data_IF_245720627123
#
_entry.id   IF_245720627123
#
_cell.length_a   1.000
_cell.length_b   1.000
_cell.length_c   1.000
_cell.angle_alpha   90.00
_cell.angle_beta   90.00
_cell.angle_gamma   90.00
#
_symmetry.space_group_name_H-M   'P 1'
#
loop_
_entity.id
_entity.type
_entity.pdbx_description
1 polymer ?
#
# COMPACT_ATOMS: atom_id res chain seq x y z
N UNK A 1 41.15 10.69 -62.73
CA UNK A 1 41.29 10.14 -61.88
C UNK A 1 40.47 10.34 -60.59
N UNK A 2 39.59 9.73 -60.36
CA UNK A 2 38.25 10.35 -59.10
C UNK A 2 38.37 9.36 -58.33
N UNK A 3 38.77 9.61 -57.00
CA UNK A 3 38.74 9.15 -56.17
C UNK A 3 37.31 8.91 -55.16
N UNK A 4 36.82 7.69 -55.35
CA UNK A 4 35.85 7.38 -54.23
C UNK A 4 35.91 7.74 -52.84
N UNK A 5 35.15 9.12 -51.91
CA UNK A 5 34.95 8.09 -50.58
C UNK A 5 34.27 7.81 -50.06
N UNK A 6 34.37 6.63 -49.85
CA UNK A 6 33.16 5.55 -49.23
C UNK A 6 32.79 6.29 -47.59
N UNK A 7 31.57 6.49 -47.51
CA UNK A 7 31.12 6.86 -46.76
C UNK A 7 30.57 5.82 -46.00
N UNK A 8 30.86 5.52 -44.67
CA UNK A 8 30.82 4.26 -43.69
C UNK A 8 29.50 5.04 -43.01
N UNK A 9 27.97 4.70 -42.73
CA UNK A 9 26.59 4.71 -42.39
C UNK A 9 26.80 3.96 -41.17
N UNK A 10 27.30 4.44 -40.28
CA UNK A 10 27.14 3.49 -38.20
C UNK A 10 25.16 4.09 -38.39
N UNK A 11 24.50 2.66 -38.49
CA UNK A 11 23.11 2.72 -38.19
C UNK A 11 23.47 1.88 -36.65
N UNK A 12 22.88 3.09 -35.93
CA UNK A 12 23.13 2.39 -34.52
C UNK A 12 21.66 2.20 -34.49
N UNK A 13 21.81 0.94 -34.05
CA UNK A 13 20.66 0.20 -33.47
C UNK A 13 20.02 0.63 -31.97
N UNK A 14 19.40 1.59 -31.73
CA UNK A 14 18.43 1.77 -30.42
C UNK A 14 18.42 0.18 -29.75
N UNK A 15 18.75 0.78 -29.22
CA UNK A 15 17.99 -0.65 -27.94
C UNK A 15 16.51 -0.34 -27.21
N UNK A 16 15.36 -0.98 -27.78
CA UNK A 16 14.26 -0.51 -27.46
C UNK A 16 13.77 -1.55 -25.87
N UNK A 17 14.32 -0.48 -24.36
CA UNK A 17 13.92 -0.95 -23.48
C UNK A 17 12.51 -1.51 -23.45
N UNK A 18 12.34 -2.70 -22.80
CA UNK A 18 10.85 -3.11 -23.24
C UNK A 18 10.32 -2.14 -21.88
N UNK A 19 9.32 -1.55 -22.42
CA UNK A 19 8.13 -1.15 -22.20
C UNK A 19 7.29 -1.58 -21.64
N UNK A 20 7.75 -2.36 -19.69
CA UNK A 20 6.32 -3.56 -19.49
C UNK A 20 4.89 -3.03 -19.45
N UNK A 21 4.13 -3.21 -20.54
CA UNK A 21 3.09 -2.86 -20.92
C UNK A 21 2.10 -3.22 -19.25
N UNK A 22 1.94 -1.84 -18.48
CA UNK A 22 0.90 -2.42 -17.36
C UNK A 22 -0.66 -2.09 -18.35
N UNK A 23 -0.98 -3.60 -17.77
CA UNK A 23 -2.54 -3.37 -18.16
C UNK A 23 -3.09 -2.18 -17.68
N UNK A 24 -3.74 -1.47 -18.15
CA UNK A 24 -5.16 -0.81 -17.70
C UNK A 24 -5.79 -1.74 -16.82
N UNK A 25 -6.10 -0.88 -15.63
CA UNK A 25 -6.81 -1.10 -14.45
C UNK A 25 -7.32 -1.99 -13.48
N UNK A 26 -5.74 -3.01 -13.18
CA UNK A 26 -5.47 -4.21 -12.28
C UNK A 26 -5.11 -3.93 -11.24
N UNK A 27 -6.38 -3.21 -10.49
CA UNK A 27 -6.48 -2.92 -8.85
C UNK A 27 -7.66 -4.11 -8.75
N UNK A 28 -6.88 -4.68 -7.48
CA UNK A 28 -7.90 -6.44 -6.94
C UNK A 28 -9.19 -5.00 -6.16
N UNK A 29 -10.34 -5.66 -6.64
CA UNK A 29 -11.77 -5.52 -6.35
C UNK A 29 -11.83 -5.15 -5.04
N UNK A 30 -11.03 -6.01 -4.23
CA UNK A 30 -10.56 -6.26 -2.20
C UNK A 30 -10.30 -5.57 -2.21
N UNK A 31 -9.26 -4.73 -2.46
CA UNK A 31 -8.23 -3.80 -2.23
C UNK A 31 -9.14 -2.46 -1.13
N UNK A 32 -8.61 -2.29 0.03
CA UNK A 32 -9.01 -1.31 0.59
C UNK A 32 -7.83 0.11 0.42
N UNK A 33 -7.02 0.01 1.44
CA UNK A 33 -5.63 0.80 1.13
C UNK A 33 -4.41 0.46 0.84
N UNK A 34 -3.36 0.98 0.69
CA UNK A 34 -2.00 1.06 0.26
C UNK A 34 -1.39 1.85 1.55
N UNK A 35 -0.40 1.31 2.38
CA UNK A 35 0.21 1.51 3.43
C UNK A 35 1.48 2.53 2.65
N UNK A 36 2.05 3.51 2.61
CA UNK A 36 2.91 3.97 2.55
C UNK A 36 4.23 4.83 4.08
N UNK A 37 4.51 3.64 4.20
CA UNK A 37 5.37 4.00 5.72
C UNK A 37 6.49 4.96 5.36
N UNK A 38 7.53 6.28 6.28
CA UNK A 38 7.87 6.70 6.15
C UNK A 38 8.16 7.57 7.46
N UNK A 39 9.55 7.55 7.95
CA UNK A 39 10.18 8.09 8.91
C UNK A 39 9.54 9.42 9.95
N UNK A 40 9.33 10.18 8.64
CA UNK A 40 8.31 11.63 9.06
C UNK A 40 7.36 12.06 8.26
N UNK A 41 6.06 11.99 8.99
CA UNK A 41 4.96 12.02 8.03
C UNK A 41 4.69 13.48 6.98
N UNK A 42 5.59 14.71 7.28
CA UNK A 42 5.46 15.64 6.92
C UNK A 42 6.30 15.60 5.39
N UNK A 43 7.37 14.89 5.39
CA UNK A 43 8.54 14.21 4.49
C UNK A 43 7.15 13.00 3.43
N UNK A 44 6.90 12.34 4.42
CA UNK A 44 6.03 11.46 3.80
C UNK A 44 5.10 12.07 2.88
N UNK A 45 4.28 13.00 3.43
CA UNK A 45 2.87 13.82 2.73
C UNK A 45 3.65 14.38 1.38
N UNK A 46 4.73 15.61 1.99
CA UNK A 46 5.37 16.30 1.46
C UNK A 46 6.17 15.28 -0.66
N UNK A 47 6.39 14.26 0.13
CA UNK A 47 6.69 13.39 -1.15
C UNK A 47 5.51 12.83 -1.98
N UNK A 48 4.77 12.48 -1.44
CA UNK A 48 3.23 12.25 -2.34
C UNK A 48 2.61 13.39 -3.00
N UNK A 49 2.28 14.47 -2.53
CA UNK A 49 2.30 15.57 -3.27
C UNK A 49 3.16 16.25 -4.36
N UNK A 50 4.56 16.11 -4.52
CA UNK A 50 5.20 16.33 -4.77
C UNK A 50 5.02 15.46 -6.64
N UNK A 51 4.64 14.72 -6.11
CA UNK A 51 4.52 13.31 -7.39
C UNK A 51 3.31 13.24 -7.94
N UNK A 52 2.25 13.19 -7.22
CA UNK A 52 0.96 13.66 -7.38
C UNK A 52 0.32 14.78 -7.58
N UNK A 53 0.80 15.87 -7.02
CA UNK A 53 -0.11 17.35 -7.55
C UNK A 53 -0.88 17.49 -5.89
N UNK A 54 -1.37 16.43 -5.22
CA UNK A 54 -2.66 16.21 -4.26
C UNK A 54 -1.79 15.99 -3.15
N UNK A 55 -2.29 16.71 -2.24
CA UNK A 55 -1.75 16.92 -0.71
C UNK A 55 -2.08 15.85 0.07
N UNK A 56 -1.40 14.79 0.99
CA UNK A 56 -2.57 14.16 1.65
C UNK A 56 -3.01 14.79 3.10
N UNK A 57 -3.88 14.87 3.16
CA UNK A 57 -4.74 15.28 4.60
C UNK A 57 -4.37 14.45 5.97
N UNK A 58 -4.35 15.18 6.94
CA UNK A 58 -4.10 14.77 8.32
C UNK A 58 -4.93 13.85 8.42
N UNK A 59 -5.04 12.32 8.78
CA UNK A 59 -6.49 11.34 9.24
C UNK A 59 -5.95 11.41 10.53
N UNK A 60 -4.82 11.56 11.55
CA UNK A 60 -5.24 11.28 12.65
C UNK A 60 -4.08 10.39 13.81
N UNK A 61 -4.13 9.86 15.20
CA UNK A 61 -3.41 9.42 15.65
C UNK A 61 -3.73 7.99 15.88
N UNK A 62 -3.25 6.98 15.78
CA UNK A 62 -3.52 5.64 16.32
C UNK A 62 -3.10 5.37 17.71
N UNK A 63 -4.52 5.97 18.66
CA UNK A 63 -3.52 5.54 20.18
C UNK A 63 -3.38 4.36 20.77
N UNK A 64 -2.12 4.65 21.39
CA UNK A 64 -1.34 2.94 21.76
C UNK A 64 -0.68 2.36 20.71
N UNK A 65 -0.53 2.67 19.82
CA UNK A 65 0.35 2.17 18.45
C UNK A 65 1.30 2.53 18.23
N UNK A 66 1.55 4.41 18.70
CA UNK A 66 3.20 4.72 18.56
C UNK A 66 3.15 5.57 16.87
N UNK A 67 1.89 5.64 16.14
CA UNK A 67 1.85 5.70 14.80
C UNK A 67 0.74 7.10 14.59
N UNK A 68 0.76 8.05 13.30
CA UNK A 68 -0.06 9.09 12.79
C UNK A 68 -0.28 8.80 11.87
N UNK A 69 -1.13 9.54 10.87
CA UNK A 69 -1.15 9.36 9.76
C UNK A 69 -1.78 10.37 8.65
N UNK A 70 -1.81 10.35 7.36
CA UNK A 70 -2.24 11.40 6.52
C UNK A 70 -2.69 10.62 5.34
N UNK A 71 -3.75 10.69 4.92
CA UNK A 71 -4.70 9.81 3.62
C UNK A 71 -4.73 10.40 2.67
N UNK A 72 -5.09 9.98 1.63
CA UNK A 72 -5.10 10.93 -0.09
C UNK A 72 -5.81 9.63 -0.42
N UNK A 73 -7.32 10.20 -1.11
CA UNK A 73 -8.46 9.33 -2.03
C UNK A 73 -7.47 8.73 -3.60
N UNK A 74 -7.59 7.45 -3.65
CA UNK A 74 -7.36 6.77 -4.75
C UNK A 74 -8.68 6.75 -5.75
N UNK A 75 -9.16 7.07 -5.16
CA UNK A 75 -11.24 6.68 -6.04
C UNK A 75 -11.85 5.76 -4.91
N UNK A 76 -13.00 5.17 -5.72
CA UNK A 76 -14.39 4.81 -4.69
C UNK A 76 -13.88 3.48 -4.08
N UNK A 77 -13.90 3.54 -2.91
CA UNK A 77 -13.27 2.17 -1.80
C UNK A 77 -11.60 2.22 -1.68
N UNK A 78 -11.14 3.27 -2.12
CA UNK A 78 -9.39 3.06 -2.18
C UNK A 78 -8.64 4.18 -1.73
N UNK A 79 -7.88 4.10 -1.17
CA UNK A 79 -7.00 5.08 -0.06
C UNK A 79 -5.61 4.89 -0.13
N UNK A 80 -4.17 6.32 -0.10
CA UNK A 80 -3.32 6.11 0.30
C UNK A 80 -3.16 6.47 2.02
N UNK A 81 -2.61 5.71 2.63
CA UNK A 81 -2.60 5.46 4.20
C UNK A 81 -0.84 6.10 4.06
N UNK A 82 -0.36 7.33 3.94
CA UNK A 82 0.42 7.70 4.65
C UNK A 82 0.94 7.79 6.27
N UNK A 83 1.85 6.68 6.07
CA UNK A 83 1.87 6.34 8.10
C UNK A 83 3.71 6.36 8.54
N UNK A 84 3.39 7.24 9.89
CA UNK A 84 4.69 7.71 10.10
C UNK A 84 4.59 7.27 11.61
N UNK A 85 5.91 7.01 12.24
CA UNK A 85 5.78 7.24 14.15
C UNK A 85 5.18 8.29 14.40
N UNK A 86 4.32 8.47 15.60
CA UNK A 86 4.52 9.25 16.45
C UNK A 86 5.15 10.08 17.32
N UNK A 87 5.80 10.91 17.15
CA UNK A 87 6.80 11.15 18.29
C UNK A 87 5.68 11.72 19.75
N UNK A 88 4.52 11.81 19.36
CA UNK A 88 4.34 12.32 20.92
C UNK A 88 3.58 11.29 21.69
N UNK A 89 3.45 9.75 21.01
CA UNK A 89 3.44 8.47 21.95
C UNK A 89 4.80 8.00 22.63
N UNK A 90 4.95 8.37 23.77
CA UNK A 90 5.96 8.35 24.11
C UNK A 90 6.27 6.53 25.31
N UNK A 91 4.89 6.34 24.94
CA UNK A 91 4.35 5.01 25.74
C UNK A 91 3.91 3.96 25.10
N UNK A 92 4.46 3.32 23.95
CA UNK A 92 4.01 2.23 23.14
C UNK A 92 3.86 0.75 23.84
N UNK A 93 2.66 -0.14 23.88
CA UNK A 93 2.99 -1.24 24.38
C UNK A 93 3.91 -2.21 23.56
N UNK A 94 5.19 -2.84 23.88
CA UNK A 94 6.15 -3.57 23.18
C UNK A 94 5.15 -4.62 22.41
N UNK A 95 4.19 -4.98 22.54
CA UNK A 95 3.47 -6.19 21.12
C UNK A 95 3.05 -4.87 20.09
N UNK A 96 3.35 -3.81 20.20
CA UNK A 96 2.77 -2.79 19.11
C UNK A 96 4.23 -2.51 18.71
N UNK A 97 4.91 -1.99 19.30
CA UNK A 97 6.52 -1.24 18.92
C UNK A 97 7.14 -1.72 17.62
N UNK A 98 6.94 -2.61 17.03
CA UNK A 98 7.52 -3.21 15.89
C UNK A 98 7.56 -2.36 14.96
N UNK A 99 6.08 -2.01 14.37
CA UNK A 99 5.25 -1.20 13.26
C UNK A 99 6.48 0.39 13.44
N UNK A 100 6.29 1.02 14.20
CA UNK A 100 6.37 2.52 14.89
C UNK A 100 8.31 2.53 14.70
N UNK A 101 8.84 1.35 15.53
CA UNK A 101 10.55 1.27 15.10
C UNK A 101 11.03 0.71 13.59
N UNK A 102 10.09 0.52 12.87
CA UNK A 102 10.08 -0.45 11.34
C UNK A 102 10.33 1.12 10.69
N UNK A 103 9.12 1.73 10.76
CA UNK A 103 8.82 2.89 10.38
C UNK A 103 10.46 3.88 10.33
N UNK A 104 10.36 3.91 11.83
CA UNK A 104 11.47 4.87 11.99
C UNK A 104 12.85 4.44 11.24
N UNK A 105 13.66 3.02 10.63
CA UNK A 105 14.33 2.72 9.89
C UNK A 105 14.31 2.99 8.46
N UNK A 106 12.80 3.68 7.77
CA UNK A 106 12.70 3.55 6.45
C UNK A 106 13.77 5.03 6.07
N UNK A 107 14.80 4.67 4.99
CA UNK A 107 15.78 6.08 4.30
C UNK A 107 14.87 6.48 3.62
N UNK A 108 13.55 6.41 2.87
CA UNK A 108 12.67 6.67 2.15
C UNK A 108 11.14 5.99 2.26
N UNK A 109 10.30 6.91 1.67
CA UNK A 109 8.88 6.61 1.73
C UNK A 109 9.12 5.59 0.79
N UNK A 110 8.56 4.48 1.30
CA UNK A 110 8.07 3.15 0.98
C UNK A 110 7.02 2.22 1.32
N UNK A 111 6.44 1.08 0.26
CA UNK A 111 5.08 0.09 0.75
C UNK A 111 5.33 -0.44 1.45
N UNK A 112 4.92 -0.51 2.63
CA UNK A 112 5.10 -2.05 3.87
C UNK A 112 4.08 -2.54 4.11
N UNK A 113 2.76 -2.06 3.56
CA UNK A 113 1.61 -2.84 3.64
C UNK A 113 0.55 -2.72 2.93
N UNK A 114 -0.52 -3.41 3.09
CA UNK A 114 -1.84 -3.45 1.94
C UNK A 114 -3.22 -3.74 2.73
N UNK A 115 -4.37 -3.16 2.70
CA UNK A 115 -5.60 -4.29 3.18
C UNK A 115 -6.41 -4.63 2.25
N UNK A 116 -7.28 -5.60 1.99
CA UNK A 116 -7.97 -5.89 1.78
C UNK A 116 -9.85 -5.44 2.99
N UNK A 117 -10.93 -4.88 2.07
CA UNK A 117 -12.03 -5.32 3.02
C UNK A 117 -12.67 -6.14 3.45
N UNK A 118 -13.70 -6.27 3.79
CA UNK A 118 -14.67 -7.76 3.82
C UNK A 118 -15.87 -6.86 4.78
N UNK A 119 -17.06 -7.27 4.39
CA UNK A 119 -18.62 -7.28 5.27
C UNK A 119 -18.54 -8.52 6.50
N UNK A 120 -17.45 -9.09 6.73
CA UNK A 120 -17.52 -10.63 7.26
C UNK A 120 -16.20 -11.10 7.56
N UNK A 121 -15.61 -10.44 8.88
CA UNK A 121 -14.76 -10.83 9.18
C UNK A 121 -13.97 -11.56 9.87
N UNK A 122 -15.74 -12.09 11.01
CA UNK A 122 -15.81 -13.27 11.47
C UNK A 122 -15.73 -14.13 10.48
N UNK A 123 -16.26 -14.61 9.71
CA UNK A 123 -16.14 -15.65 8.69
C UNK A 123 -14.78 -15.62 7.70
N UNK A 124 -14.38 -14.84 7.88
CA UNK A 124 -13.01 -14.70 7.36
C UNK A 124 -12.15 -15.04 8.18
N UNK A 125 -12.16 -14.72 9.80
CA UNK A 125 -11.32 -15.54 10.98
C UNK A 125 -11.51 -16.94 11.04
N UNK A 126 -12.81 -17.81 11.17
CA UNK A 126 -13.35 -19.33 10.94
C UNK A 126 -12.44 -19.70 9.54
N UNK A 127 -12.93 -19.38 8.33
CA UNK A 127 -12.40 -19.99 7.13
C UNK A 127 -10.47 -19.89 7.46
N UNK A 128 -9.40 -19.08 8.02
CA UNK A 128 -8.25 -19.30 8.54
C UNK A 128 -7.86 -19.76 9.33
N UNK A 129 -9.17 -20.02 10.18
CA UNK A 129 -8.42 -21.07 11.17
C UNK A 129 -8.71 -22.40 10.92
N UNK A 130 -10.06 -22.76 9.88
CA UNK A 130 -9.65 -23.89 9.37
C UNK A 130 -8.80 -24.37 8.31
N UNK A 131 -8.18 -23.40 8.02
CA UNK A 131 -7.26 -23.19 7.00
C UNK A 131 -5.76 -23.78 7.32
N UNK A 132 -6.03 -23.71 8.84
CA UNK A 132 -4.31 -23.60 9.80
C UNK A 132 -3.59 -22.55 9.86
N UNK A 133 -4.08 -21.33 9.26
CA UNK A 133 -3.69 -19.90 9.30
C UNK A 133 -3.19 -19.48 10.38
N UNK A 134 -1.94 -18.96 11.05
CA UNK A 134 -1.78 -18.32 12.24
C UNK A 134 -2.69 -16.77 12.12
N UNK A 135 -2.87 -16.83 13.13
CA UNK A 135 -3.24 -15.12 12.67
C UNK A 135 -3.85 -14.54 14.09
N UNK A 136 -3.95 -13.27 14.01
CA UNK A 136 -4.64 -12.37 15.44
C UNK A 136 -6.09 -11.73 14.83
N UNK A 137 -6.67 -10.88 15.95
CA UNK A 137 -8.08 -10.97 15.78
C UNK A 137 -9.22 -11.54 15.69
N UNK A 138 -10.39 -10.82 15.16
CA UNK A 138 -10.82 -9.82 14.84
C UNK A 138 -10.48 -9.15 15.89
N UNK A 139 -9.25 -8.15 15.79
CA UNK A 139 -8.94 -7.02 16.57
C UNK A 139 -10.01 -5.28 16.56
N UNK A 140 -10.32 -4.89 17.76
CA UNK A 140 -11.33 -3.73 17.19
C UNK A 140 -10.21 -2.18 17.25
N UNK A 141 -10.60 -1.36 16.58
CA UNK A 141 -9.79 0.03 16.06
C UNK A 141 -10.75 1.25 16.30
N UNK A 142 -10.15 1.70 16.58
CA UNK A 142 -11.12 3.13 16.36
C UNK A 142 -9.92 4.87 16.43
N UNK A 143 -10.69 5.63 15.59
CA UNK A 143 -9.69 6.85 15.40
C UNK A 143 -10.15 8.19 15.63
N UNK A 144 -10.59 8.91 16.14
CA UNK A 144 -10.98 10.48 15.67
C UNK A 144 -10.60 11.36 14.88
N UNK A 145 -11.15 11.61 13.82
CA UNK A 145 -10.60 12.25 12.56
C UNK A 145 -10.58 13.84 13.07
N UNK A 146 -9.94 14.96 12.19
CA UNK A 146 -9.70 16.34 12.24
C UNK A 146 -11.32 16.87 12.82
N UNK A 147 -12.55 16.53 12.36
CA UNK A 147 -13.98 16.51 12.51
C UNK A 147 -14.24 16.57 13.84
N UNK A 148 -13.49 15.73 14.65
CA UNK A 148 -13.81 15.14 15.81
C UNK A 148 -15.34 13.91 16.08
N UNK A 149 -15.20 13.31 14.35
CA UNK A 149 -16.22 12.25 14.04
C UNK A 149 -14.95 10.79 14.45
N UNK A 150 -15.68 9.60 14.89
CA UNK A 150 -14.73 8.60 15.32
C UNK A 150 -14.96 8.13 13.93
N UNK A 151 -13.96 7.36 13.82
CA UNK A 151 -13.88 5.72 12.88
C UNK A 151 -13.69 4.49 13.70
N UNK A 152 -14.80 3.29 13.04
CA UNK A 152 -14.66 2.07 14.10
C UNK A 152 -14.27 1.37 13.03
N UNK A 153 -13.37 0.21 13.15
CA UNK A 153 -12.93 -1.07 11.98
C UNK A 153 -12.75 -1.86 13.15
N UNK A 154 -12.38 -3.44 12.44
CA UNK A 154 -11.81 -4.50 13.39
C UNK A 154 -11.19 -4.73 12.10
N UNK A 155 -9.69 -5.41 12.64
CA UNK A 155 -8.66 -5.68 11.81
C UNK A 155 -8.05 -7.50 12.16
N UNK A 156 -8.23 -8.03 11.03
CA UNK A 156 -7.49 -9.11 11.17
C UNK A 156 -6.10 -9.54 10.16
N UNK A 157 -5.36 -9.95 11.22
CA UNK A 157 -3.98 -9.72 10.73
C UNK A 157 -3.21 -10.99 10.48
N UNK A 158 -2.62 -11.85 9.42
CA UNK A 158 -1.59 -12.93 9.82
C UNK A 158 -0.26 -12.64 10.99
N UNK A 159 0.37 -13.84 11.44
CA UNK A 159 1.53 -13.85 12.16
C UNK A 159 2.50 -14.09 11.79
N UNK A 160 2.47 -14.39 9.99
CA UNK A 160 3.32 -14.30 9.01
C UNK A 160 2.68 -13.57 7.92
N UNK A 161 3.11 -12.31 7.78
CA UNK A 161 2.31 -11.24 6.73
C UNK A 161 3.40 -11.61 5.60
N UNK A 162 4.21 -12.24 5.63
CA UNK A 162 5.64 -12.03 4.33
C UNK A 162 6.79 -10.83 4.13
N UNK A 163 6.31 -9.93 5.59
CA UNK A 163 7.01 -8.32 5.37
C UNK A 163 6.59 -7.80 4.84
N UNK A 164 4.56 -7.60 4.93
CA UNK A 164 3.74 -6.65 4.18
C UNK A 164 3.30 -7.27 2.91
N UNK A 165 3.73 -8.45 2.63
CA UNK A 165 3.27 -8.81 1.29
C UNK A 165 1.88 -9.57 1.04
N UNK A 166 1.51 -10.39 2.38
CA UNK A 166 0.23 -10.81 2.41
C UNK A 166 -1.04 -9.60 3.30
N UNK A 167 -1.73 -9.19 2.97
CA UNK A 167 -2.30 -8.19 3.22
C UNK A 167 -2.67 -8.92 4.71
N UNK A 168 -3.52 -7.67 5.50
CA UNK A 168 -4.41 -7.50 6.22
C UNK A 168 -5.95 -7.33 5.87
N UNK A 169 -7.03 -7.67 6.73
CA UNK A 169 -8.52 -7.65 6.17
C UNK A 169 -8.32 -6.43 7.46
N UNK A 170 -9.60 -5.68 7.10
CA UNK A 170 -10.22 -4.90 7.62
C UNK A 170 -12.11 -4.71 7.17
N UNK A 171 -12.32 -4.70 8.28
CA UNK A 171 -14.01 -4.24 7.87
C UNK A 171 -14.22 -3.00 8.80
N UNK A 172 -14.93 -2.13 7.80
CA UNK A 172 -15.63 -0.81 8.64
C UNK A 172 -16.82 -0.80 9.14
N UNK A 173 -16.87 -0.22 10.69
CA UNK A 173 -18.11 -0.42 11.79
C UNK A 173 -18.66 0.45 10.34
N UNK A 174 -20.02 -0.11 11.31
CA UNK A 174 -21.90 0.73 10.56
C UNK A 174 -21.63 1.71 10.86
N UNK A 175 -22.15 2.63 10.03
CA UNK A 175 -22.00 4.13 9.92
C UNK A 175 -20.73 4.71 9.75
N UNK A 176 -19.87 4.39 9.68
CA UNK A 176 -18.34 4.72 9.53
C UNK A 176 -18.39 5.36 7.89
N UNK A 177 -18.21 6.75 7.48
CA UNK A 177 -17.49 7.05 6.71
C UNK A 177 -16.24 6.63 6.07
N UNK A 178 -16.24 5.70 4.97
CA UNK A 178 -14.97 5.27 4.05
C UNK A 178 -14.04 6.47 3.97
N UNK A 179 -12.87 6.10 4.39
CA UNK A 179 -12.01 7.32 4.62
C UNK A 179 -11.57 7.60 2.91
N UNK A 180 -11.88 7.18 1.41
CA UNK A 180 -11.57 7.19 0.57
C UNK A 180 -12.79 8.74 0.35
N UNK A 181 -13.91 8.80 0.82
CA UNK A 181 -14.86 9.39 0.60
C UNK A 181 -14.18 11.11 1.12
N UNK A 182 -14.12 11.21 2.15
CA UNK A 182 -13.63 12.31 3.16
C UNK A 182 -11.94 12.78 2.33
N UNK A 183 -10.84 11.73 2.14
CA UNK A 183 -9.37 12.18 1.87
C UNK A 183 -9.59 13.11 1.01
N UNK A 184 -8.19 13.90 0.61
CA UNK A 184 -8.35 14.72 -0.95
C UNK A 184 -8.20 14.32 -2.10
N UNK A 185 -9.47 14.29 -2.78
CA UNK A 185 -9.56 13.69 -4.32
C UNK A 185 -8.26 14.19 -5.39
N UNK A 186 -8.63 13.39 -6.44
CA UNK A 186 -7.82 13.58 -7.46
C UNK A 186 -6.73 12.55 -7.86
N UNK A 187 -6.87 11.77 -7.04
CA UNK A 187 -5.80 10.49 -7.13
C UNK A 187 -6.48 9.46 -8.00
N UNK A 188 -6.03 8.90 -9.14
CA UNK A 188 -6.24 7.17 -9.05
C UNK A 188 -4.96 6.41 -8.51
N UNK A 189 -5.62 5.19 -8.14
CA UNK A 189 -4.78 3.88 -8.36
C UNK A 189 -5.21 3.15 -9.53
N UNK A 190 -4.31 3.32 -10.23
CA UNK A 190 -3.92 2.56 -12.27
C UNK A 190 -3.70 1.24 -11.64
N UNK A 191 -2.85 0.68 -10.92
CA UNK A 191 -2.40 -0.57 -10.58
C UNK A 191 -1.74 -0.97 -9.70
N UNK A 192 -1.98 -2.24 -8.79
CA UNK A 192 -1.41 -2.47 -7.58
C UNK A 192 -0.78 -4.20 -7.87
N UNK A 193 0.34 -4.65 -7.86
CA UNK A 193 0.90 -5.79 -7.60
C UNK A 193 1.79 -6.34 -6.38
N UNK A 194 1.73 -7.53 -6.63
CA UNK A 194 3.00 -7.98 -5.44
C UNK A 194 3.98 -8.93 -6.02
N UNK A 195 5.57 -8.59 -5.78
CA UNK A 195 6.51 -8.60 -6.58
C UNK A 195 7.26 -9.57 -5.97
N UNK A 196 7.40 -11.10 -6.27
CA UNK A 196 8.06 -11.73 -5.37
C UNK A 196 8.91 -13.20 -6.57
N UNK A 197 10.30 -13.17 -5.74
CA UNK A 197 10.98 -14.63 -6.18
C UNK A 197 10.43 -15.76 -6.48
N UNK A 198 9.59 -15.95 -5.27
CA UNK A 198 8.74 -17.30 -5.21
C UNK A 198 7.34 -16.64 -5.45
N UNK A 199 7.01 -16.20 -6.61
CA UNK A 199 5.75 -15.73 -7.24
C UNK A 199 4.30 -16.68 -6.78
N UNK A 200 4.78 -18.37 -7.00
CA UNK A 200 4.20 -19.40 -7.41
C UNK A 200 3.65 -19.83 -5.76
N UNK A 201 4.41 -19.43 -4.93
CA UNK A 201 4.11 -19.98 -3.61
C UNK A 201 3.17 -19.40 -2.60
N UNK A 202 3.82 -17.75 -3.26
CA UNK A 202 2.41 -16.83 -2.49
C UNK A 202 1.54 -16.34 -3.27
N UNK A 203 1.29 -16.94 -4.99
CA UNK A 203 -0.29 -17.00 -5.13
C UNK A 203 -1.25 -17.92 -4.88
N UNK A 204 -0.67 -19.16 -4.31
CA UNK A 204 -0.82 -20.36 -3.64
C UNK A 204 -1.52 -19.85 -2.09
N UNK A 205 -0.46 -19.06 -1.52
CA UNK A 205 -1.29 -18.33 -0.37
C UNK A 205 -2.43 -17.58 -0.47
N UNK A 206 -2.13 -16.33 -1.60
CA UNK A 206 -3.22 -15.47 -1.50
C UNK A 206 -5.10 -16.51 -2.07
N UNK A 207 -4.61 -18.09 -2.82
CA UNK A 207 -6.01 -18.58 -2.89
C UNK A 207 -6.44 -19.11 -1.85
N UNK A 208 -5.38 -19.69 -0.73
CA UNK A 208 -5.89 -19.93 0.49
C UNK A 208 -6.75 -18.98 1.43
N UNK A 209 -5.80 -17.32 0.94
CA UNK A 209 -6.12 -16.20 2.15
C UNK A 209 -7.90 -15.97 1.24
N UNK A 210 -8.23 -16.09 0.21
CA UNK A 210 -9.24 -16.26 -0.72
C UNK A 210 -9.08 -14.46 -1.00
N UNK A 211 -7.85 -13.86 -1.49
CA UNK A 211 -7.80 -13.15 -2.18
C UNK A 211 -6.82 -13.34 -3.34
N UNK A 212 -7.75 -12.29 -4.37
CA UNK A 212 -7.18 -11.98 -5.74
C UNK A 212 -6.43 -10.70 -5.65
N UNK A 213 -5.40 -11.05 -6.44
CA UNK A 213 -3.92 -9.82 -6.67
C UNK A 213 -3.32 -10.16 -8.18
N UNK A 214 -2.83 -9.16 -8.20
CA UNK A 214 -1.51 -9.68 -9.41
C UNK A 214 -0.69 -9.69 -9.08
N UNK A 215 0.08 -11.30 -8.96
CA UNK A 215 1.25 -11.67 -8.42
C UNK A 215 2.89 -12.06 -9.90
N UNK A 216 3.45 -10.98 -9.61
CA UNK A 216 4.71 -10.78 -10.43
C UNK A 216 6.07 -11.98 -10.54
N UNK A 217 6.19 -12.35 -10.99
CA UNK A 217 7.85 -12.56 -10.65
C UNK A 217 8.89 -11.87 -10.94
N UNK A 218 9.88 -11.78 -9.73
CA UNK A 218 11.09 -10.53 -9.40
C UNK A 218 11.84 -11.10 -8.57
N UNK A 219 13.27 -10.54 -8.74
CA UNK A 219 14.27 -10.80 -8.07
C UNK A 219 13.95 -10.58 -6.69
N UNK A 220 13.50 -9.45 -6.02
CA UNK A 220 13.14 -9.35 -4.79
C UNK A 220 11.67 -8.89 -4.69
N UNK A 221 11.40 -9.49 -3.04
CA UNK A 221 10.51 -9.65 -2.59
C UNK A 221 9.29 -7.33 -2.33
N UNK A 222 8.72 -7.20 -3.04
CA UNK A 222 7.99 -6.34 -2.79
C UNK A 222 6.70 -5.60 -2.89
N UNK A 223 5.63 -4.94 -2.98
CA UNK A 223 4.37 -4.46 -3.17
C UNK A 223 5.10 -3.05 -4.46
N UNK A 224 4.14 -3.33 -5.34
CA UNK A 224 3.90 -2.34 -6.27
C UNK A 224 2.84 -1.45 -7.06
N UNK A 225 2.97 -0.49 -7.12
CA UNK A 225 1.98 0.36 -7.12
C UNK A 225 2.03 1.69 -8.42
N UNK A 226 0.67 1.95 -9.10
CA UNK A 226 1.15 3.06 -9.75
C UNK A 226 -0.52 4.06 -9.58
N UNK A 227 -0.38 5.31 -9.26
CA UNK A 227 -0.98 6.23 -8.58
C UNK A 227 -0.63 7.21 -9.64
N UNK A 228 -1.69 7.88 -10.83
CA UNK A 228 -1.97 8.82 -11.00
C UNK A 228 -3.00 10.05 -10.28
N UNK A 229 -2.27 11.13 -10.64
CA UNK A 229 -2.49 12.25 -9.71
C UNK A 229 -2.40 13.55 -11.07
N UNK A 230 -3.27 14.68 -10.71
CA UNK A 230 -2.98 16.10 -11.99
C UNK A 230 -2.14 16.80 -12.27
N UNK A 231 -0.69 16.51 -11.16
CA UNK A 231 0.90 16.94 -11.97
C UNK A 231 0.96 15.50 -12.18
N UNK A 232 0.92 13.99 -12.56
CA UNK A 232 1.85 13.21 -12.49
C UNK A 232 1.83 12.03 -12.12
N UNK A 233 2.83 11.20 -12.08
CA UNK A 233 2.12 9.60 -11.78
C UNK A 233 3.25 9.54 -10.76
N UNK A 234 2.81 8.57 -9.28
CA UNK A 234 4.23 8.06 -7.97
C UNK A 234 3.84 6.46 -8.84
N UNK A 235 5.34 5.94 -8.63
CA UNK A 235 5.31 4.82 -8.97
C UNK A 235 6.30 4.46 -7.91
N UNK A 236 5.85 3.71 -6.87
CA UNK A 236 6.09 2.70 -5.65
C UNK A 236 6.45 1.70 -6.26
N UNK A 237 7.82 1.16 -5.58
CA UNK A 237 8.30 -0.47 -5.48
C UNK A 237 9.14 -0.49 -7.19
N UNK A 238 9.75 0.38 -7.37
CA UNK A 238 10.24 -0.05 -9.10
C UNK A 238 11.40 -0.29 -9.02
#
# INVERSE_FOLDING_TARGET
>A
MISRREFLVITGAAAAVPHSCWAADNVPSMLDHLLLGCSDLDEGIAFAERQTGVRPAMGGVHPGRGTRNALLSLGPLHYLEVIAPDPAQTEVPTTRAELPAMLEQLAAPTLVDWAVHTSDIVGVAERWRKAGAAFQGPTPGSRARPDGKMLHWQTLNLENDRDGLLPFFIQWGAGTVHPSVDAPQGCKLESFAVVSPDSSTLLTEFQKLGVSVEVESGKTAHLRAKIVGPKGTLVLGA
#
